data_IF_700038409848
#
_entry.id   IF_700038409848
#
_cell.length_a   1.000
_cell.length_b   1.000
_cell.length_c   1.000
_cell.angle_alpha   90.00
_cell.angle_beta   90.00
_cell.angle_gamma   90.00
#
_symmetry.space_group_name_H-M   'P 1'
#
loop_
_entity.id
_entity.type
_entity.pdbx_description
1 polymer ?
#
# COMPACT_ATOMS: atom_id res chain seq x y z
N UNK A 1 -38.43 77.73 16.72
CA UNK A 1 -39.36 76.80 16.48
C UNK A 1 -38.82 75.84 15.81
N UNK A 2 -39.64 74.43 16.04
CA UNK A 2 -39.07 72.93 15.66
C UNK A 2 -37.95 72.06 15.93
N UNK A 3 -37.71 71.44 17.24
CA UNK A 3 -37.25 70.19 17.47
C UNK A 3 -37.74 69.45 16.49
N UNK A 4 -36.39 68.39 16.22
CA UNK A 4 -36.44 67.53 15.64
C UNK A 4 -35.59 66.78 16.47
N UNK A 5 -35.89 65.37 17.81
CA UNK A 5 -34.81 64.80 17.94
C UNK A 5 -35.19 62.92 17.61
N UNK A 6 -33.96 62.81 17.13
CA UNK A 6 -34.17 61.25 16.97
C UNK A 6 -32.79 60.19 17.52
N UNK A 7 -33.27 59.27 18.40
CA UNK A 7 -32.50 58.90 19.52
C UNK A 7 -31.83 57.33 19.06
N UNK A 8 -30.33 56.98 18.73
CA UNK A 8 -29.77 55.95 18.97
C UNK A 8 -30.34 54.36 18.93
N UNK A 9 -29.21 54.01 17.63
CA UNK A 9 -28.32 52.45 18.23
C UNK A 9 -27.74 52.00 17.20
N UNK A 10 -26.32 51.46 17.16
CA UNK A 10 -25.62 50.63 18.48
C UNK A 10 -24.37 50.00 17.26
N UNK A 11 -23.44 49.54 17.98
CA UNK A 11 -22.27 48.63 17.90
C UNK A 11 -22.37 48.24 16.33
N UNK A 12 -21.84 47.34 15.60
CA UNK A 12 -19.80 47.40 16.11
C UNK A 12 -19.04 46.65 14.94
N UNK A 13 -17.80 46.57 15.32
CA UNK A 13 -16.65 46.10 14.16
C UNK A 13 -17.10 44.54 14.20
N UNK A 14 -17.01 43.82 12.92
CA UNK A 14 -16.85 42.41 12.96
C UNK A 14 -15.03 42.11 11.71
N UNK A 15 -14.07 42.06 11.96
CA UNK A 15 -12.76 41.05 11.36
C UNK A 15 -13.50 39.73 10.67
N UNK A 16 -13.33 39.46 9.07
CA UNK A 16 -13.62 38.80 8.83
C UNK A 16 -12.95 37.48 9.16
N UNK A 17 -13.58 36.62 10.17
CA UNK A 17 -13.32 35.47 11.20
C UNK A 17 -12.69 34.34 9.13
N UNK A 18 -11.50 34.69 9.03
CA UNK A 18 -10.71 33.45 8.16
C UNK A 18 -11.33 31.93 9.38
N UNK A 19 -12.11 30.87 8.63
CA UNK A 19 -12.26 30.25 9.58
C UNK A 19 -11.36 28.86 8.97
N UNK A 20 -10.47 28.46 9.94
CA UNK A 20 -9.54 27.99 9.82
C UNK A 20 -9.98 26.29 8.86
N UNK A 21 -9.78 26.25 7.82
CA UNK A 21 -10.12 25.10 7.04
C UNK A 21 -9.39 23.79 8.06
N UNK A 22 -10.10 22.95 8.41
CA UNK A 22 -9.59 21.63 9.16
C UNK A 22 -8.96 21.23 7.93
N UNK A 23 -7.66 20.42 8.09
CA UNK A 23 -6.93 20.04 7.38
C UNK A 23 -8.01 18.46 6.62
N UNK A 24 -8.06 18.19 5.45
CA UNK A 24 -8.88 16.98 4.65
C UNK A 24 -8.04 16.01 5.23
N UNK A 25 -8.35 15.38 6.13
CA UNK A 25 -7.83 13.89 6.26
C UNK A 25 -8.43 12.96 5.42
N UNK A 26 -7.35 12.42 4.60
CA UNK A 26 -6.92 11.29 3.47
C UNK A 26 -7.94 10.10 3.94
N UNK A 27 -8.52 9.87 3.53
CA UNK A 27 -9.49 8.38 3.83
C UNK A 27 -8.58 7.37 3.78
N UNK A 28 -8.03 6.79 4.47
CA UNK A 28 -7.14 5.27 4.84
C UNK A 28 -7.35 4.26 4.08
N UNK A 29 -9.42 4.36 4.13
CA UNK A 29 -9.83 2.82 4.11
C UNK A 29 -10.82 2.91 2.33
N UNK A 30 -10.47 3.37 1.58
CA UNK A 30 -10.84 3.91 0.43
C UNK A 30 -10.86 2.18 -0.47
N UNK A 31 -11.67 1.73 -0.82
CA UNK A 31 -11.59 0.46 -1.82
C UNK A 31 -11.10 1.16 -2.58
N UNK A 32 -10.37 0.44 -3.69
CA UNK A 32 -10.27 0.12 -5.25
C UNK A 32 -11.04 -0.19 -5.83
N UNK A 33 -11.03 0.14 -7.02
CA UNK A 33 -12.28 0.58 -8.12
C UNK A 33 -11.93 -0.51 -9.02
N UNK A 34 -12.93 -1.26 -9.81
CA UNK A 34 -12.87 -2.01 -11.14
C UNK A 34 -11.69 -3.52 -11.08
N UNK A 35 -11.88 -3.96 -9.73
CA UNK A 35 -11.36 -4.92 -9.15
C UNK A 35 -11.09 -6.19 -10.71
N UNK A 36 -9.76 -6.26 -10.32
CA UNK A 36 -9.56 -7.53 -11.40
C UNK A 36 -8.45 -8.25 -10.77
N UNK A 37 -8.30 -9.65 -11.12
CA UNK A 37 -7.59 -10.58 -10.58
C UNK A 37 -6.35 -11.18 -12.03
N UNK A 38 -5.18 -11.21 -11.48
CA UNK A 38 -4.48 -11.91 -12.39
C UNK A 38 -3.28 -12.96 -11.51
N UNK A 39 -3.05 -13.76 -12.41
CA UNK A 39 -2.01 -14.68 -11.88
C UNK A 39 -0.25 -14.34 -12.03
N UNK A 40 0.13 -15.16 -10.92
CA UNK A 40 1.55 -14.62 -11.21
C UNK A 40 2.33 -15.68 -10.16
N UNK A 41 2.75 -16.81 -10.82
CA UNK A 41 4.02 -18.17 -10.32
C UNK A 41 2.84 -19.11 -9.31
N UNK A 42 1.31 -18.83 -9.35
CA UNK A 42 0.38 -19.37 -8.83
C UNK A 42 -0.28 -18.62 -7.76
N UNK A 43 -0.47 -17.52 -7.49
CA UNK A 43 -0.68 -16.44 -6.73
C UNK A 43 -1.57 -15.26 -7.36
N UNK A 44 -3.06 -15.29 -6.71
CA UNK A 44 -3.54 -14.33 -7.50
C UNK A 44 -3.21 -13.10 -7.10
N UNK A 45 -3.13 -12.24 -7.86
CA UNK A 45 -2.81 -10.90 -7.61
C UNK A 45 -3.71 -9.48 -8.09
N UNK A 46 -4.38 -8.53 -7.23
CA UNK A 46 -4.90 -7.69 -7.66
C UNK A 46 -4.51 -6.63 -8.60
N UNK A 47 -5.35 -6.02 -9.66
CA UNK A 47 -5.20 -4.77 -10.01
C UNK A 47 -6.55 -4.36 -10.18
N UNK A 48 -6.46 -3.08 -10.48
CA UNK A 48 -7.55 -1.55 -9.99
C UNK A 48 -7.52 -0.38 -11.19
N UNK A 49 -8.53 0.25 -10.49
CA UNK A 49 -8.70 1.38 -11.46
C UNK A 49 -7.19 2.02 -11.11
N UNK A 50 -6.73 2.07 -9.83
CA UNK A 50 -5.69 2.80 -9.08
C UNK A 50 -4.51 2.01 -9.50
N UNK A 51 -4.47 1.28 -9.98
CA UNK A 51 -3.17 0.43 -10.81
C UNK A 51 -2.80 -0.93 -10.68
N UNK A 52 -2.36 -2.03 -11.39
CA UNK A 52 -1.02 -0.94 -11.88
C UNK A 52 -1.45 -0.80 -13.28
N UNK A 53 -0.86 0.52 -13.67
CA UNK A 53 -1.63 1.17 -15.06
C UNK A 53 -0.37 0.51 -16.65
N UNK A 54 0.78 -0.21 -15.56
CA UNK A 54 2.18 -0.37 -16.53
C UNK A 54 2.09 -1.87 -16.59
N UNK A 55 0.86 -2.68 -17.06
CA UNK A 55 0.87 -4.02 -17.15
C UNK A 55 1.76 -4.98 -18.14
N UNK A 56 2.43 -4.17 -18.91
CA UNK A 56 2.88 -4.86 -19.90
C UNK A 56 4.31 -5.89 -19.69
N UNK A 57 5.24 -5.10 -18.57
CA UNK A 57 5.64 -5.83 -17.73
C UNK A 57 5.24 -6.45 -16.66
N UNK A 58 5.17 -8.07 -16.84
CA UNK A 58 4.03 -8.86 -16.23
C UNK A 58 5.22 -9.22 -15.14
N UNK A 59 6.33 -9.30 -14.77
CA UNK A 59 7.05 -9.52 -13.57
C UNK A 59 7.23 -8.50 -13.00
N UNK A 60 7.34 -7.01 -13.38
CA UNK A 60 7.41 -5.88 -12.30
C UNK A 60 6.35 -4.86 -12.85
N UNK A 61 5.01 -5.21 -12.73
CA UNK A 61 4.42 -4.32 -13.52
C UNK A 61 3.95 -3.04 -12.44
N UNK A 62 4.61 -1.40 -13.11
CA UNK A 62 4.04 -0.47 -12.47
C UNK A 62 3.00 0.80 -13.16
N UNK A 63 3.15 1.70 -12.27
CA UNK A 63 2.27 2.48 -12.66
C UNK A 63 0.61 2.35 -11.74
N UNK A 64 1.14 2.26 -10.13
CA UNK A 64 0.36 2.67 -9.26
C UNK A 64 -0.12 4.01 -8.98
N UNK A 65 -1.57 4.47 -8.68
CA UNK A 65 -1.86 5.38 -8.43
C UNK A 65 -0.80 6.38 -6.86
N UNK A 66 -0.67 7.52 -6.63
CA UNK A 66 -0.28 8.29 -5.37
C UNK A 66 -1.43 9.08 -4.40
N UNK A 67 -2.29 7.46 -4.47
CA UNK A 67 -3.23 7.28 -3.51
C UNK A 67 -3.48 6.46 -2.68
N UNK A 68 -4.05 6.32 -1.59
CA UNK A 68 -4.28 5.53 -0.19
C UNK A 68 -4.60 3.80 -1.50
N UNK A 69 -5.74 3.84 -2.16
CA UNK A 69 -5.61 2.52 -2.91
C UNK A 69 -4.56 2.17 -3.67
N UNK A 70 -4.00 2.88 -4.56
CA UNK A 70 -2.86 3.21 -5.05
C UNK A 70 -1.92 1.73 -4.21
N UNK A 71 -1.02 2.97 -3.48
CA UNK A 71 -0.14 2.53 -2.05
C UNK A 71 -0.35 1.11 -1.56
N UNK A 72 -1.63 0.53 -1.38
CA UNK A 72 -2.25 -0.45 -0.91
C UNK A 72 -1.75 -1.75 -2.24
N UNK A 73 -2.53 -1.65 -3.35
CA UNK A 73 -1.81 -1.98 -4.65
C UNK A 73 -0.45 -2.45 -4.92
N UNK A 74 0.05 -1.25 -4.42
CA UNK A 74 1.69 -1.51 -5.18
C UNK A 74 2.20 -2.47 -3.70
N UNK A 75 2.23 -2.32 -2.24
CA UNK A 75 2.87 -3.26 -1.55
C UNK A 75 2.15 -4.14 -1.66
N UNK A 76 0.67 -4.72 -1.83
CA UNK A 76 0.38 -6.06 -2.60
C UNK A 76 1.07 -6.98 -3.08
N UNK A 77 1.26 -6.04 -4.49
CA UNK A 77 2.32 -6.50 -5.77
C UNK A 77 3.68 -7.14 -5.41
N UNK A 78 3.99 -5.94 -4.89
CA UNK A 78 5.25 -5.91 -4.26
C UNK A 78 5.70 -7.34 -3.53
N UNK A 79 5.11 -7.24 -2.24
CA UNK A 79 5.34 -8.53 -1.22
C UNK A 79 4.83 -9.82 -2.19
N UNK A 80 3.95 -10.19 -3.03
CA UNK A 80 3.90 -11.36 -3.31
C UNK A 80 4.72 -11.21 -4.48
N UNK A 81 4.64 -10.38 -5.21
CA UNK A 81 6.02 -10.81 -6.53
C UNK A 81 7.47 -10.95 -5.66
N UNK A 82 7.79 -10.28 -4.61
CA UNK A 82 9.16 -10.61 -4.09
C UNK A 82 9.27 -12.10 -3.59
N UNK A 83 8.13 -12.83 -2.63
CA UNK A 83 8.46 -13.88 -2.14
C UNK A 83 8.15 -14.95 -3.14
N UNK A 84 7.29 -15.06 -4.33
CA UNK A 84 7.03 -16.17 -5.39
C UNK A 84 7.87 -15.68 -6.72
N UNK A 85 8.82 -15.06 -6.45
CA UNK A 85 9.72 -14.57 -7.84
C UNK A 85 10.80 -15.69 -8.29
N UNK A 86 10.56 -16.02 -9.57
CA UNK A 86 11.84 -17.39 -9.77
C UNK A 86 13.29 -16.98 -10.56
N UNK A 87 14.14 -17.63 -10.15
CA UNK A 87 15.80 -17.56 -10.51
C UNK A 87 15.70 -16.54 -11.32
N UNK A 88 15.20 -16.39 -12.57
CA UNK A 88 15.48 -15.52 -13.66
C UNK A 88 14.22 -14.12 -13.51
N UNK A 89 13.65 -14.17 -12.83
CA UNK A 89 12.68 -13.14 -12.31
C UNK A 89 12.89 -12.30 -10.87
N UNK A 90 13.85 -12.92 -10.14
CA UNK A 90 13.52 -11.81 -8.83
C UNK A 90 14.70 -10.63 -9.08
N UNK A 91 15.54 -10.84 -9.90
CA UNK A 91 16.25 -9.88 -10.44
C UNK A 91 16.33 -8.26 -10.38
N UNK A 92 14.77 -8.57 -11.05
CA UNK A 92 14.09 -7.35 -11.62
C UNK A 92 12.99 -7.41 -10.87
N UNK A 93 12.54 -8.05 -10.10
CA UNK A 93 11.64 -7.88 -9.14
C UNK A 93 12.28 -7.17 -7.66
N UNK A 94 13.58 -7.43 -7.45
CA UNK A 94 14.59 -6.47 -6.68
C UNK A 94 14.39 -4.86 -7.60
N UNK A 95 15.18 -4.68 -8.53
CA UNK A 95 15.52 -3.55 -9.57
C UNK A 95 14.29 -2.97 -9.47
N UNK A 96 13.35 -3.27 -9.57
CA UNK A 96 11.96 -2.81 -10.23
C UNK A 96 11.01 -2.45 -9.23
N UNK A 97 10.74 -3.21 -7.96
CA UNK A 97 9.88 -3.03 -6.74
C UNK A 97 10.85 -2.89 -5.80
N UNK A 98 12.04 -2.90 -5.46
CA UNK A 98 12.26 -2.30 -3.84
C UNK A 98 13.25 -1.17 -4.10
N UNK A 99 12.59 -0.59 -2.73
CA UNK A 99 13.64 0.55 -2.33
C UNK A 99 14.63 0.86 -2.70
N UNK A 100 15.46 1.52 -3.09
CA UNK A 100 17.11 1.39 -2.59
C UNK A 100 17.53 1.77 -1.51
N UNK A 101 18.82 1.29 -1.12
CA UNK A 101 19.43 1.31 0.52
C UNK A 101 19.74 0.30 0.85
N UNK A 102 20.71 -0.29 2.28
CA UNK A 102 21.22 -1.00 2.54
C UNK A 102 20.20 -2.52 2.61
N UNK A 103 19.05 -2.22 3.14
CA UNK A 103 18.34 -3.92 3.43
C UNK A 103 18.14 -4.45 2.27
N UNK A 104 17.97 -3.47 0.58
CA UNK A 104 17.38 -4.03 -0.43
C UNK A 104 19.17 -4.88 -0.70
N UNK A 105 20.61 -4.19 -0.55
CA UNK A 105 21.51 -4.85 -0.65
C UNK A 105 21.76 -6.12 -0.17
N UNK A 106 21.46 -5.96 0.77
CA UNK A 106 21.18 -7.20 2.39
C UNK A 106 20.36 -8.48 1.99
N UNK A 107 18.81 -8.11 1.58
CA UNK A 107 18.50 -9.13 0.59
C UNK A 107 19.10 -10.16 -0.27
N UNK A 108 19.86 -9.22 -1.71
CA UNK A 108 20.02 -9.50 -2.66
C UNK A 108 20.73 -10.60 -2.13
N UNK A 109 22.06 -10.25 -1.19
CA UNK A 109 23.34 -11.03 -0.65
C UNK A 109 22.55 -12.54 0.15
N UNK A 110 21.62 -12.42 0.47
CA UNK A 110 20.69 -13.43 1.14
C UNK A 110 20.08 -14.80 0.13
N UNK A 111 19.25 -13.54 -0.64
CA UNK A 111 18.57 -14.31 -1.82
C UNK A 111 19.17 -15.14 -2.95
N UNK A 112 20.67 -14.24 -3.13
CA UNK A 112 21.31 -14.94 -4.27
C UNK A 112 21.54 -16.81 -3.72
N UNK A 113 21.70 -16.75 -2.71
CA UNK A 113 22.02 -18.13 -2.22
C UNK A 113 20.58 -19.07 -1.79
N UNK A 114 19.42 -18.95 -2.58
CA UNK A 114 18.40 -19.23 -2.38
C UNK A 114 18.06 -19.74 -4.31
N UNK A 115 17.63 -20.70 -4.46
CA UNK A 115 16.83 -20.90 -5.88
C UNK A 115 15.29 -21.55 -5.78
N UNK A 116 14.73 -20.87 -6.60
CA UNK A 116 13.26 -21.28 -6.61
C UNK A 116 12.51 -21.30 -8.36
N UNK A 117 12.89 -22.63 -8.56
CA UNK A 117 12.55 -23.10 -10.01
C UNK A 117 10.73 -23.34 -10.36
N UNK A 118 10.07 -23.03 -9.50
CA UNK A 118 8.61 -23.74 -9.76
C UNK A 118 7.85 -22.37 -8.98
N UNK A 119 6.56 -21.83 -9.78
CA UNK A 119 5.93 -21.17 -8.53
C UNK A 119 5.07 -22.16 -7.31
N UNK A 120 4.32 -21.48 -7.04
CA UNK A 120 3.06 -22.16 -5.66
C UNK A 120 2.52 -23.37 -6.29
N UNK A 121 3.06 -24.62 -5.36
CA UNK A 121 1.13 -25.18 -6.22
C UNK A 121 0.16 -25.16 -6.37
N UNK A 122 -0.89 -26.10 -6.92
CA UNK A 122 -1.97 -25.97 -7.39
C UNK A 122 -2.17 -26.00 -5.73
N UNK A 123 -3.52 -25.27 -4.75
CA UNK A 123 -3.88 -25.95 -3.86
C UNK A 123 -3.27 -25.21 -2.62
N UNK A 124 -1.90 -24.54 -2.76
CA UNK A 124 -1.03 -24.09 -1.88
C UNK A 124 -0.70 -22.73 -1.55
N UNK A 125 -1.36 -22.04 -2.67
CA UNK A 125 -1.27 -20.57 -2.66
C UNK A 125 -2.13 -20.19 -1.42
N UNK A 126 -0.96 -19.44 -0.90
CA UNK A 126 -1.68 -18.28 0.44
C UNK A 126 -2.88 -17.46 -0.40
N UNK A 127 -3.76 -16.60 0.10
CA UNK A 127 -4.53 -15.97 0.12
C UNK A 127 -5.02 -14.46 0.56
N UNK A 128 -4.32 -13.29 -0.16
CA UNK A 128 -4.35 -12.12 0.14
C UNK A 128 -5.89 -11.43 0.00
N UNK A 129 -6.34 -11.23 1.54
CA UNK A 129 -7.34 -10.74 2.10
C UNK A 129 -7.93 -9.68 2.17
N UNK A 130 -6.47 -8.81 2.01
CA UNK A 130 -6.53 -7.13 2.23
C UNK A 130 -5.80 -6.23 2.66
N UNK A 131 -5.87 -5.31 2.94
CA UNK A 131 -4.57 -4.38 3.77
C UNK A 131 -5.14 -3.66 4.30
N UNK A 132 -4.39 -2.98 5.58
CA UNK A 132 -4.73 -1.76 5.97
C UNK A 132 -3.68 -0.49 5.88
N UNK A 133 -4.45 0.61 6.00
CA UNK A 133 -3.16 1.54 5.87
C UNK A 133 -2.80 1.75 7.08
N UNK A 134 -2.14 2.08 8.03
CA UNK A 134 -2.02 2.21 9.00
C UNK A 134 -1.24 4.10 9.18
N UNK A 135 -1.21 4.11 7.89
CA UNK A 135 -0.32 5.28 7.54
C UNK A 135 0.16 6.04 6.42
N UNK A 136 -0.51 7.23 6.00
CA UNK A 136 -0.05 7.70 4.55
C UNK A 136 0.06 9.13 4.22
N UNK A 137 1.22 9.19 3.73
CA UNK A 137 1.54 10.61 2.91
C UNK A 137 1.54 10.20 1.44
N UNK A 138 1.50 10.99 0.40
CA UNK A 138 1.74 10.44 -1.33
C UNK A 138 3.36 9.92 -1.17
N UNK A 139 4.26 10.22 -0.20
CA UNK A 139 5.55 10.13 -0.60
C UNK A 139 5.76 8.95 0.15
N UNK A 140 4.63 8.23 1.27
CA UNK A 140 4.91 6.94 2.00
C UNK A 140 4.20 6.61 2.70
N UNK A 141 4.01 4.84 2.43
CA UNK A 141 2.04 4.44 3.06
C UNK A 141 3.16 3.25 4.08
N UNK A 142 2.62 3.04 5.25
CA UNK A 142 2.83 1.72 6.11
C UNK A 142 1.62 1.13 6.03
N UNK A 143 1.33 -0.22 5.44
CA UNK A 143 0.70 -1.09 4.82
C UNK A 143 0.82 -2.71 5.86
N UNK A 144 -0.39 -2.85 6.68
CA UNK A 144 -0.80 -3.98 7.06
C UNK A 144 -1.37 -4.99 5.61
N UNK A 145 -0.85 -6.02 5.29
CA UNK A 145 -1.34 -6.97 4.28
C UNK A 145 -2.19 -8.36 4.84
N UNK A 146 -2.90 -8.34 5.16
CA UNK A 146 -3.42 -10.16 6.02
C UNK A 146 -3.79 -11.20 4.22
N UNK A 147 -3.09 -12.21 5.37
CA UNK A 147 -3.04 -13.41 4.34
C UNK A 147 -3.74 -14.56 4.94
N UNK A 148 -4.66 -14.95 4.57
CA UNK A 148 -4.71 -16.63 4.43
C UNK A 148 -3.90 -17.55 4.17
N UNK A 149 -3.08 -18.68 5.32
CA UNK A 149 -2.57 -19.23 4.62
C UNK A 149 -3.54 -20.58 4.01
N UNK A 150 -2.72 -21.69 3.61
CA UNK A 150 -3.80 -22.98 2.97
C UNK A 150 -4.37 -24.16 4.39
N UNK A 151 -3.93 -23.93 5.10
CA UNK A 151 -3.83 -24.55 6.69
C UNK A 151 -4.81 -23.60 7.15
N UNK A 152 -5.59 -22.62 6.81
CA UNK A 152 -6.47 -22.11 7.24
C UNK A 152 -5.75 -20.63 8.45
N UNK A 153 -4.71 -20.83 8.27
CA UNK A 153 -4.15 -19.99 10.06
C UNK A 153 -3.94 -18.65 8.74
N UNK A 154 -3.90 -17.31 10.11
CA UNK A 154 -3.92 -16.32 8.77
C UNK A 154 -3.20 -15.33 9.69
N UNK A 155 -2.18 -14.20 8.94
CA UNK A 155 -0.77 -13.92 9.45
C UNK A 155 -1.21 -12.17 8.33
N UNK A 156 -0.40 -11.36 9.23
CA UNK A 156 -0.31 -10.05 8.80
C UNK A 156 1.35 -9.57 8.62
N UNK A 157 1.41 -9.27 7.06
CA UNK A 157 2.80 -8.76 7.03
C UNK A 157 2.74 -7.02 6.64
N UNK A 158 3.53 -6.80 7.58
CA UNK A 158 3.79 -4.99 8.12
C UNK A 158 5.00 -4.82 7.26
N UNK A 159 4.55 -3.72 6.55
CA UNK A 159 5.28 -3.54 5.15
C UNK A 159 5.16 -1.97 5.26
N UNK A 160 6.11 -1.15 4.25
CA UNK A 160 6.42 0.24 3.92
C UNK A 160 6.69 0.41 2.57
N UNK A 161 5.88 0.78 1.64
CA UNK A 161 6.08 1.50 0.54
C UNK A 161 6.19 2.86 0.28
N UNK A 162 7.42 3.52 -0.06
CA UNK A 162 7.90 4.93 -0.44
C UNK A 162 7.65 5.30 -1.55
N UNK A 163 7.31 6.69 -2.16
CA UNK A 163 7.34 7.11 -3.73
C UNK A 163 8.66 7.68 -4.09
N UNK A 164 9.28 7.05 -4.91
CA UNK A 164 10.72 7.22 -5.62
C UNK A 164 10.63 7.96 -6.59
N UNK A 165 10.75 9.50 -6.23
CA UNK A 165 10.57 10.25 -7.99
C UNK A 165 10.92 10.16 -9.33
N UNK A 166 12.32 9.55 -8.63
CA UNK A 166 13.53 9.32 -10.19
C UNK A 166 12.75 7.81 -10.96
N UNK A 167 11.67 6.79 -10.36
CA UNK A 167 11.25 5.94 -10.63
C UNK A 167 9.96 6.37 -11.48
N UNK A 168 9.15 7.19 -10.81
CA UNK A 168 7.51 7.61 -10.92
C UNK A 168 6.30 6.81 -10.69
N UNK A 169 6.90 5.60 -9.50
CA UNK A 169 6.03 4.85 -8.65
C UNK A 169 6.46 4.62 -7.62
N UNK A 170 5.80 3.75 -7.21
CA UNK A 170 5.76 3.37 -5.13
C UNK A 170 6.68 2.25 -5.44
N UNK A 171 7.68 2.31 -4.33
CA UNK A 171 8.23 0.96 -4.38
C UNK A 171 8.77 0.47 -2.58
N UNK A 172 8.48 -0.95 -2.74
CA UNK A 172 8.44 -1.84 -0.92
C UNK A 172 10.21 -1.21 -0.41
N UNK A 173 10.00 -0.64 0.70
CA UNK A 173 11.16 -0.46 1.42
C UNK A 173 10.64 -1.59 2.60
N UNK A 174 12.55 -2.46 1.87
CA UNK A 174 12.56 -3.31 2.90
C UNK A 174 12.74 -2.82 4.68
N UNK A 175 11.94 -4.03 5.70
CA UNK A 175 12.79 -3.17 6.86
C UNK A 175 14.43 -3.46 7.38
N UNK A 176 14.21 -2.72 8.53
CA UNK A 176 15.96 -2.88 8.83
C UNK A 176 15.87 -4.24 10.09
N UNK A 177 16.63 -5.02 9.76
CA UNK A 177 16.84 -6.44 9.81
C UNK A 177 17.50 -5.80 11.64
N UNK A 178 18.26 -4.63 11.40
CA UNK A 178 18.80 -4.44 12.90
C UNK A 178 17.85 -4.02 14.13
N UNK A 179 16.76 -3.44 13.38
CA UNK A 179 15.69 -2.70 14.40
C UNK A 179 14.58 -3.74 15.25
N UNK A 180 14.77 -5.09 14.87
CA UNK A 180 14.58 -6.46 14.81
C UNK A 180 12.58 -6.69 15.46
N UNK A 181 11.82 -5.68 14.79
CA UNK A 181 10.78 -6.10 14.43
C UNK A 181 10.31 -6.98 13.63
N UNK A 182 9.58 -7.79 13.89
CA UNK A 182 9.08 -9.08 12.85
C UNK A 182 8.27 -8.50 11.79
N UNK A 183 9.01 -8.78 10.56
CA UNK A 183 7.56 -8.51 9.40
C UNK A 183 6.24 -8.74 9.06
N UNK A 184 6.38 -10.22 10.20
CA UNK A 184 5.46 -11.17 9.78
C UNK A 184 4.40 -11.70 11.39
N UNK A 185 3.15 -11.40 11.61
CA UNK A 185 2.76 -11.81 12.80
C UNK A 185 1.55 -12.52 11.89
N UNK A 186 1.55 -13.74 13.26
CA UNK A 186 -0.10 -14.43 13.01
C UNK A 186 -0.93 -13.91 13.69
N UNK A 187 -2.23 -14.15 13.47
CA UNK A 187 -3.25 -13.13 13.96
C UNK A 187 -4.47 -14.45 14.17
N UNK A 188 -5.54 -14.16 14.58
CA UNK A 188 -6.31 -14.69 15.28
C UNK A 188 -7.73 -14.47 14.20
N UNK A 189 -7.67 -13.23 12.92
CA UNK A 189 -8.73 -12.94 12.65
C UNK A 189 -8.06 -11.24 12.28
N UNK A 190 -8.96 -11.28 10.76
CA UNK A 190 -8.80 -10.11 10.22
C UNK A 190 -9.72 -8.39 10.69
N UNK A 191 -8.97 -7.12 11.08
CA UNK A 191 -9.59 -6.46 11.29
C UNK A 191 -10.46 -5.61 10.31
N UNK A 192 -12.18 -5.23 11.01
CA UNK A 192 -13.05 -5.00 10.23
C UNK A 192 -13.08 -3.81 9.48
N UNK A 193 -11.86 -2.95 10.00
CA UNK A 193 -11.91 -1.85 9.18
C UNK A 193 -10.71 -2.08 7.82
N UNK A 194 -9.79 -2.92 7.50
CA UNK A 194 -9.44 -3.25 6.72
C UNK A 194 -10.25 -3.31 5.04
N UNK A 195 -9.23 -2.55 3.80
CA UNK A 195 -10.01 -3.01 2.93
C UNK A 195 -9.72 -4.32 2.51
N UNK A 196 -11.20 -4.76 2.00
CA UNK A 196 -11.30 -6.45 1.87
C UNK A 196 -11.34 -6.18 0.31
N UNK A 197 -10.01 -7.43 -0.35
CA UNK A 197 -10.14 -7.87 -1.41
C UNK A 197 -10.86 -9.12 -1.82
N UNK A 198 -12.51 -9.07 -2.56
CA UNK A 198 -13.14 -9.81 -2.68
C UNK A 198 -13.24 -10.42 -3.98
N UNK A 199 -13.07 -11.94 -4.19
CA UNK A 199 -13.33 -12.06 -5.49
C UNK A 199 -12.44 -12.84 -6.06
N UNK A 200 -10.98 -13.13 -5.22
CA UNK A 200 -9.86 -14.17 -5.98
C UNK A 200 -10.32 -15.17 -5.87
#
# INVERSE_FOLDING_TARGET
>A
MCTVITLLTGCGSEPDTVTPSTPQQIPLTASPTDLRWVEFNGMSLPQAAEGPHEISDVIAPGGFDRTPPGAGLAAVNAIVRLSVALDDQWPQVVRELLAPGQARDDFITNRIQLSTTSGVPAGQAPQVQGWKLTAFTPDKASVDIYTRMPDGSMTVNHTTVVWVPAFGDWRLLLPDAAAGASPVDAISATPTDMVALTGA
#
